data_IF_615609504898
#
_entry.id   IF_615609504898
#
_cell.length_a   1.000
_cell.length_b   1.000
_cell.length_c   1.000
_cell.angle_alpha   90.00
_cell.angle_beta   90.00
_cell.angle_gamma   90.00
#
_symmetry.space_group_name_H-M   'P 1'
#
loop_
_entity.id
_entity.type
_entity.pdbx_description
1 polymer ?
#
# COMPACT_ATOMS: atom_id res chain seq x y z
N UNK A 1 -28.74 16.93 -22.29
CA UNK A 1 -27.72 16.92 -22.76
C UNK A 1 -26.45 15.93 -22.04
N UNK A 2 -26.52 14.86 -22.65
CA UNK A 2 -25.58 14.03 -22.33
C UNK A 2 -24.11 14.21 -23.21
N UNK A 3 -23.42 15.10 -21.96
CA UNK A 3 -21.73 14.90 -22.03
C UNK A 3 -21.53 13.78 -22.38
N UNK A 4 -21.10 12.89 -23.23
CA UNK A 4 -20.23 11.76 -23.43
C UNK A 4 -18.75 12.02 -22.79
N UNK A 5 -18.94 11.12 -21.02
CA UNK A 5 -17.62 11.30 -20.65
C UNK A 5 -16.76 10.73 -21.80
N UNK A 6 -15.88 11.18 -22.26
CA UNK A 6 -14.43 10.96 -23.12
C UNK A 6 -13.88 9.58 -22.53
N UNK A 7 -14.20 8.42 -22.98
CA UNK A 7 -13.29 7.36 -22.47
C UNK A 7 -11.97 7.72 -22.91
N UNK A 8 -10.74 7.98 -21.92
CA UNK A 8 -9.41 8.25 -21.79
C UNK A 8 -9.41 6.59 -21.90
N UNK A 9 -9.23 5.83 -22.57
CA UNK A 9 -8.60 4.44 -23.07
C UNK A 9 -7.23 5.10 -23.54
N UNK A 10 -6.54 5.45 -22.91
CA UNK A 10 -5.15 6.35 -23.35
C UNK A 10 -4.80 4.85 -23.32
N UNK A 11 -4.45 3.56 -24.29
CA UNK A 11 -4.18 2.27 -24.51
C UNK A 11 -2.69 2.30 -24.51
N UNK A 12 -2.02 3.25 -24.41
CA UNK A 12 -0.03 3.65 -24.41
C UNK A 12 -0.11 3.58 -23.12
N UNK A 13 -0.91 3.80 -21.93
CA UNK A 13 -0.86 4.54 -20.81
C UNK A 13 0.21 3.19 -19.98
N UNK A 14 1.32 2.75 -19.59
CA UNK A 14 2.49 1.73 -18.86
C UNK A 14 2.12 2.01 -17.55
N UNK A 15 2.03 1.03 -16.65
CA UNK A 15 2.10 1.51 -15.15
C UNK A 15 3.30 0.42 -14.34
N UNK A 16 4.31 0.54 -13.45
CA UNK A 16 5.37 0.34 -12.69
C UNK A 16 4.81 0.06 -11.77
N UNK A 17 4.54 -1.68 -10.96
CA UNK A 17 4.01 -1.91 -9.39
C UNK A 17 5.26 -2.82 -9.02
N UNK A 18 5.62 -2.13 -7.85
CA UNK A 18 6.69 -2.45 -7.13
C UNK A 18 6.23 -2.68 -5.91
N UNK A 19 6.71 -3.77 -5.18
CA UNK A 19 6.57 -4.24 -3.94
C UNK A 19 7.78 -4.82 -2.87
N UNK A 20 7.78 -4.91 -2.23
CA UNK A 20 9.16 -5.18 -0.66
C UNK A 20 8.47 -6.61 -0.01
N UNK A 21 9.08 -7.78 -0.39
CA UNK A 21 8.86 -8.89 1.01
C UNK A 21 9.86 -8.98 1.38
N UNK A 22 9.57 -9.13 3.09
CA UNK A 22 10.30 -9.07 3.96
C UNK A 22 10.30 -10.71 4.74
N UNK A 23 11.13 -11.33 5.36
CA UNK A 23 11.36 -12.43 5.87
C UNK A 23 9.57 -12.59 6.88
N UNK A 24 8.72 -13.65 6.33
CA UNK A 24 7.55 -13.83 6.74
C UNK A 24 7.12 -15.58 6.39
N UNK A 25 6.79 -16.38 7.03
CA UNK A 25 6.30 -17.43 6.81
C UNK A 25 4.58 -17.43 5.84
N UNK A 26 3.96 -16.21 5.34
CA UNK A 26 2.58 -16.10 4.88
C UNK A 26 3.23 -15.69 3.36
N UNK A 27 4.74 -15.17 3.13
CA UNK A 27 5.00 -15.02 1.34
C UNK A 27 4.04 -15.09 0.62
N UNK A 28 4.20 -16.60 0.57
CA UNK A 28 3.28 -17.57 -0.64
C UNK A 28 2.10 -16.96 -0.73
N UNK A 29 1.49 -16.41 0.78
CA UNK A 29 -0.05 -16.37 0.53
C UNK A 29 -0.13 -15.24 0.01
N UNK A 30 0.26 -14.09 0.36
CA UNK A 30 0.32 -12.34 -0.10
C UNK A 30 1.10 -12.41 -1.19
N UNK A 31 1.71 -12.97 -1.64
CA UNK A 31 2.54 -13.13 -3.26
C UNK A 31 1.02 -13.61 -3.84
N UNK A 32 0.29 -14.67 -3.74
CA UNK A 32 -0.74 -15.13 -4.73
C UNK A 32 -1.98 -14.18 -4.60
N UNK A 33 -2.27 -14.06 -3.64
CA UNK A 33 -2.97 -12.59 -3.56
C UNK A 33 -3.03 -11.13 -3.98
N UNK A 34 -1.76 -11.16 -3.86
CA UNK A 34 -1.54 -9.75 -4.23
C UNK A 34 -1.42 -9.64 -6.24
N UNK A 35 -0.86 -10.79 -6.44
CA UNK A 35 -1.11 -11.30 -7.68
C UNK A 35 -2.09 -11.41 -8.36
N UNK A 36 -3.01 -12.13 -7.53
CA UNK A 36 -4.92 -12.27 -8.18
C UNK A 36 -5.17 -11.21 -8.06
N UNK A 37 -5.08 -10.51 -7.09
CA UNK A 37 -5.80 -8.66 -7.30
C UNK A 37 -5.25 -7.96 -7.98
N UNK A 38 -4.28 -7.67 -8.51
CA UNK A 38 -3.51 -7.05 -9.41
C UNK A 38 -3.76 -7.79 -10.79
N UNK A 39 -3.96 -9.12 -11.18
CA UNK A 39 -4.23 -9.32 -12.79
C UNK A 39 -5.79 -8.73 -12.70
N UNK A 40 -6.42 -8.80 -11.74
CA UNK A 40 -8.00 -9.06 -11.63
C UNK A 40 -8.32 -7.87 -11.84
N UNK A 41 -7.42 -6.65 -11.13
CA UNK A 41 -7.89 -5.19 -11.19
C UNK A 41 -7.41 -4.09 -11.81
N UNK A 42 -6.45 -4.86 -12.58
CA UNK A 42 -5.38 -3.57 -13.48
C UNK A 42 -5.49 -3.95 -14.57
N UNK A 43 -6.23 -2.92 -15.46
CA UNK A 43 -6.93 -3.01 -16.58
C UNK A 43 -5.93 -2.05 -17.45
N UNK A 44 -4.87 -1.86 -17.60
CA UNK A 44 -3.74 -0.98 -18.40
C UNK A 44 -2.58 -1.73 -18.29
N UNK A 45 -1.69 -1.69 -19.70
CA UNK A 45 -0.42 -2.63 -19.75
C UNK A 45 0.36 -1.92 -18.00
N UNK A 46 1.06 -3.43 -17.51
CA UNK A 46 1.86 -3.67 -16.44
C UNK A 46 3.12 -3.71 -16.25
N UNK A 47 3.67 -3.74 -15.84
CA UNK A 47 5.20 -4.50 -15.61
C UNK A 47 4.86 -4.57 -13.36
N UNK A 48 5.31 -5.55 -12.66
CA UNK A 48 5.28 -6.02 -11.75
C UNK A 48 6.43 -6.65 -11.27
N UNK A 49 6.92 -5.90 -9.85
CA UNK A 49 8.21 -6.18 -9.96
C UNK A 49 8.47 -6.43 -8.65
N UNK A 50 9.45 -6.92 -7.53
CA UNK A 50 9.82 -7.17 -6.23
C UNK A 50 11.13 -7.08 -6.02
N UNK A 51 11.01 -6.28 -4.86
CA UNK A 51 12.70 -6.67 -4.40
C UNK A 51 12.53 -7.44 -2.81
N UNK A 52 12.96 -8.49 -2.72
CA UNK A 52 13.37 -9.54 -1.54
C UNK A 52 14.22 -8.88 -0.74
N UNK A 53 13.83 -8.60 0.44
CA UNK A 53 14.54 -8.37 1.84
C UNK A 53 14.58 -9.45 2.85
N UNK A 54 15.69 -10.11 2.38
CA UNK A 54 16.20 -11.04 2.97
C UNK A 54 14.90 -12.88 3.11
N UNK A 55 14.12 -12.69 1.89
CA UNK A 55 13.60 -13.61 1.73
C UNK A 55 14.19 -14.69 0.24
N UNK A 56 13.95 -15.93 0.66
CA UNK A 56 13.85 -16.62 -0.76
C UNK A 56 13.03 -16.40 -1.94
N UNK A 57 13.63 -16.37 -2.74
CA UNK A 57 13.55 -15.33 -3.83
C UNK A 57 12.58 -16.69 -4.75
N UNK A 58 12.56 -17.98 -4.78
CA UNK A 58 12.20 -19.54 -5.70
C UNK A 58 10.55 -19.10 -5.29
N UNK A 59 9.70 -18.18 -4.24
CA UNK A 59 8.48 -18.68 -4.09
C UNK A 59 7.92 -16.88 -5.04
N UNK A 60 8.78 -16.50 -6.07
CA UNK A 60 8.38 -15.64 -6.96
C UNK A 60 8.82 -16.24 -8.49
N UNK A 61 7.92 -15.37 -9.39
CA UNK A 61 8.90 -15.96 -10.82
C UNK A 61 9.87 -14.80 -10.82
N UNK A 62 10.64 -15.64 -11.90
CA UNK A 62 12.13 -15.24 -11.84
C UNK A 62 12.30 -13.78 -12.27
N UNK A 63 11.05 -13.77 -13.35
CA UNK A 63 11.25 -12.08 -14.28
C UNK A 63 10.69 -11.16 -13.22
N UNK A 64 9.70 -11.33 -12.35
CA UNK A 64 9.43 -10.39 -11.64
C UNK A 64 10.60 -9.96 -10.55
N UNK A 65 11.49 -10.58 -10.15
CA UNK A 65 12.22 -10.38 -9.04
C UNK A 65 13.63 -9.05 -9.78
N UNK A 66 13.63 -8.21 -9.05
CA UNK A 66 13.59 -7.47 -9.50
C UNK A 66 15.82 -7.09 -8.60
N UNK A 67 15.15 -7.01 -7.30
CA UNK A 67 16.85 -6.65 -6.31
C UNK A 67 16.37 -8.16 -5.28
N UNK A 68 17.51 -8.51 -5.27
CA UNK A 68 17.67 -9.87 -3.86
C UNK A 68 18.74 -9.31 -3.04
N UNK A 69 17.77 -8.76 -1.97
CA UNK A 69 18.91 -8.16 -0.71
C UNK A 69 19.38 -9.17 0.20
N UNK A 70 20.38 -9.57 0.86
CA UNK A 70 20.59 -11.12 1.61
C UNK A 70 20.20 -10.44 2.91
N UNK A 71 20.21 -9.66 3.34
CA UNK A 71 20.13 -9.23 4.80
C UNK A 71 19.07 -8.28 4.75
N UNK A 72 18.40 -8.11 5.89
CA UNK A 72 16.91 -7.34 5.56
C UNK A 72 17.43 -5.86 6.29
N UNK A 73 17.25 -5.23 4.99
CA UNK A 73 18.18 -3.57 4.84
C UNK A 73 16.94 -2.82 5.70
N UNK A 74 15.64 -3.01 5.95
CA UNK A 74 14.29 -2.74 6.67
C UNK A 74 13.72 -2.27 5.00
N UNK A 75 12.42 -1.63 5.82
CA UNK A 75 11.05 -0.90 5.07
C UNK A 75 11.87 -0.04 4.30
N UNK A 76 12.33 1.07 5.56
CA UNK A 76 12.64 2.60 4.43
C UNK A 76 13.22 2.39 3.35
N UNK A 77 14.46 1.72 3.69
CA UNK A 77 15.95 1.55 2.13
C UNK A 77 15.15 0.59 1.53
N UNK A 78 14.29 -0.56 1.47
CA UNK A 78 14.09 -1.16 0.45
C UNK A 78 12.76 -0.30 -0.35
N UNK A 79 11.84 0.59 0.34
CA UNK A 79 11.10 1.71 -0.62
C UNK A 79 11.83 2.63 -1.35
N UNK A 80 13.27 2.59 -0.97
CA UNK A 80 13.91 4.19 -1.70
C UNK A 80 14.59 3.39 -2.56
N UNK A 81 14.97 2.16 -2.40
CA UNK A 81 15.11 0.60 -3.90
C UNK A 81 14.54 1.40 -4.97
N UNK A 82 13.21 0.81 -4.01
CA UNK A 82 12.18 0.73 -5.68
C UNK A 82 12.22 2.26 -5.83
N UNK A 83 12.30 3.23 -5.27
CA UNK A 83 12.11 4.92 -5.83
C UNK A 83 13.30 5.44 -6.99
N UNK A 84 14.77 4.58 -6.09
CA UNK A 84 15.48 5.02 -6.99
C UNK A 84 15.39 4.30 -8.69
N UNK A 85 14.94 2.79 -8.49
CA UNK A 85 14.72 2.25 -9.77
C UNK A 85 13.59 2.94 -10.73
N UNK A 86 12.75 3.29 -9.87
CA UNK A 86 11.38 3.68 -10.80
C UNK A 86 11.95 5.46 -11.49
N UNK A 87 12.74 6.05 -10.61
CA UNK A 87 13.30 7.37 -11.37
C UNK A 87 13.98 6.77 -12.81
N UNK A 88 14.85 5.75 -12.77
CA UNK A 88 15.72 5.15 -13.78
C UNK A 88 14.80 5.11 -15.25
N UNK A 89 13.45 4.92 -14.76
CA UNK A 89 12.44 4.27 -15.94
C UNK A 89 11.66 4.91 -16.32
N UNK A 90 11.92 5.80 -17.65
CA UNK A 90 11.47 6.58 -18.50
C UNK A 90 10.22 5.91 -19.23
N UNK A 91 10.01 4.32 -18.97
CA UNK A 91 8.95 3.53 -20.27
C UNK A 91 7.45 3.96 -19.54
N UNK A 92 7.36 4.45 -18.03
CA UNK A 92 6.11 4.45 -17.73
C UNK A 92 5.88 4.87 -17.17
N UNK A 93 4.23 5.94 -17.41
CA UNK A 93 3.61 6.84 -16.61
C UNK A 93 3.21 7.04 -15.74
N UNK A 94 2.86 5.96 -14.94
CA UNK A 94 2.50 5.85 -13.30
C UNK A 94 3.16 4.92 -12.90
N UNK A 95 3.51 5.35 -11.73
CA UNK A 95 4.28 4.59 -10.33
C UNK A 95 3.07 3.83 -9.20
N UNK A 96 3.24 2.76 -8.54
CA UNK A 96 2.72 1.96 -7.86
C UNK A 96 3.49 1.09 -6.51
N UNK A 97 3.47 1.53 -5.63
CA UNK A 97 4.36 1.04 -4.12
C UNK A 97 3.44 0.48 -3.55
N UNK A 98 3.55 -0.76 -3.37
CA UNK A 98 3.02 -1.59 -2.59
C UNK A 98 3.33 -2.23 -1.44
N UNK A 99 3.11 -2.33 0.06
CA UNK A 99 3.65 -3.32 0.79
C UNK A 99 3.01 -4.75 0.41
N UNK A 100 3.71 -5.62 0.61
CA UNK A 100 3.44 -7.05 0.23
C UNK A 100 1.29 -7.48 1.00
N UNK A 101 1.23 -6.66 2.14
CA UNK A 101 -0.12 -7.46 2.38
C UNK A 101 -0.86 -6.07 1.32
N UNK A 102 -1.10 -5.73 0.54
CA UNK A 102 -2.06 -4.89 0.18
C UNK A 102 -2.09 -4.60 -1.29
N UNK A 103 -2.91 -4.46 -2.03
CA UNK A 103 -3.86 -5.16 -3.49
C UNK A 103 -4.71 -4.02 -3.80
N UNK A 104 -4.52 -3.72 -4.98
CA UNK A 104 -6.06 -2.86 -5.67
C UNK A 104 -7.14 -4.07 -5.47
N UNK A 105 -8.51 -3.45 -5.05
CA UNK A 105 -9.73 -4.28 -5.14
C UNK A 105 -10.54 -3.99 -6.19
N UNK A 106 -10.43 -3.11 -6.91
CA UNK A 106 -11.77 -2.74 -7.36
C UNK A 106 -11.12 -2.54 -9.49
N UNK A 107 -11.92 -2.88 -10.21
CA UNK A 107 -11.06 -2.67 -11.49
C UNK A 107 -10.60 -1.06 -12.37
N UNK A 108 -9.86 -1.13 -13.01
CA UNK A 108 -10.31 0.05 -13.66
C UNK A 108 -9.77 1.58 -11.96
N UNK A 109 -9.03 1.06 -11.48
CA UNK A 109 -8.60 2.02 -10.06
C UNK A 109 -7.58 2.47 -10.54
N UNK A 110 -6.78 2.57 -11.26
CA UNK A 110 -5.80 3.54 -11.49
C UNK A 110 -6.63 4.73 -12.31
N UNK A 111 -7.78 4.55 -13.71
CA UNK A 111 -8.59 5.44 -14.04
C UNK A 111 -9.27 6.84 -12.85
N UNK A 112 -9.62 6.30 -11.82
CA UNK A 112 -10.36 6.26 -11.04
C UNK A 112 -9.23 7.34 -10.05
N UNK A 113 -8.12 7.14 -9.56
CA UNK A 113 -7.25 8.15 -9.58
C UNK A 113 -6.33 8.75 -10.35
N UNK A 114 -6.32 8.71 -11.62
CA UNK A 114 -5.67 9.69 -12.56
C UNK A 114 -6.71 10.35 -12.89
N UNK A 115 -8.01 9.97 -13.06
CA UNK A 115 -8.99 11.66 -12.54
C UNK A 115 -9.22 12.52 -11.86
N UNK A 116 -9.15 12.12 -10.54
CA UNK A 116 -9.12 12.15 -9.08
C UNK A 116 -7.93 13.26 -9.08
N UNK A 117 -6.53 12.73 -8.86
CA UNK A 117 -5.15 13.53 -9.04
C UNK A 117 -5.47 14.89 -9.72
N UNK A 118 -5.88 14.66 -10.90
CA UNK A 118 -6.26 15.82 -12.41
C UNK A 118 -6.77 16.84 -11.73
N UNK A 119 -7.98 16.09 -11.33
CA UNK A 119 -9.24 17.16 -10.80
C UNK A 119 -8.58 18.34 -9.57
N UNK A 120 -7.78 17.26 -8.64
CA UNK A 120 -7.89 18.05 -7.76
C UNK A 120 -6.19 18.65 -7.41
N UNK A 121 -5.44 18.94 -8.86
CA UNK A 121 -3.84 18.76 -9.22
C UNK A 121 -2.91 17.60 -8.11
N UNK A 122 -2.45 16.94 -7.56
CA UNK A 122 -2.34 15.91 -7.45
C UNK A 122 -1.17 15.32 -7.86
N UNK A 123 -0.06 15.35 -7.35
CA UNK A 123 0.70 14.15 -8.26
C UNK A 123 1.29 13.04 -7.80
N UNK A 124 0.73 12.51 -6.30
CA UNK A 124 0.91 11.03 -5.44
C UNK A 124 -0.71 10.84 -4.99
N UNK A 125 -1.10 9.72 -4.75
CA UNK A 125 -2.17 9.22 -4.00
C UNK A 125 -1.95 8.09 -2.91
N UNK A 126 -1.77 8.40 -1.46
CA UNK A 126 -1.78 7.29 -1.03
C UNK A 126 -2.42 7.57 0.55
N UNK A 127 -2.60 6.28 1.36
CA UNK A 127 -3.58 6.08 2.42
C UNK A 127 -2.86 7.38 3.39
N UNK A 128 -4.10 8.07 4.16
CA UNK A 128 -3.74 8.65 5.55
C UNK A 128 -4.85 7.92 6.36
N UNK A 129 -4.09 7.51 7.20
CA UNK A 129 -4.93 6.52 7.98
C UNK A 129 -5.25 6.97 9.55
N UNK A 130 -6.08 8.14 9.27
CA UNK A 130 -6.74 8.57 10.42
C UNK A 130 -6.95 7.80 11.73
N UNK A 131 -8.15 6.30 11.20
CA UNK A 131 -8.20 5.47 12.30
C UNK A 131 -6.69 5.07 13.03
N UNK A 132 -5.52 5.45 12.98
CA UNK A 132 -4.58 5.16 13.21
C UNK A 132 -3.41 6.54 13.89
N UNK A 133 -4.63 7.47 13.44
CA UNK A 133 -3.97 8.77 14.28
C UNK A 133 -2.95 9.27 13.15
N UNK A 134 -2.67 8.68 12.17
CA UNK A 134 -1.51 9.10 11.65
C UNK A 134 -2.50 10.57 10.29
N UNK A 135 -0.86 11.49 10.44
CA UNK A 135 -1.09 12.81 9.62
C UNK A 135 -0.47 12.39 8.31
N UNK A 136 0.48 11.80 7.77
CA UNK A 136 1.13 11.65 7.23
C UNK A 136 0.45 10.29 5.85
N UNK A 137 1.04 10.61 4.48
CA UNK A 137 1.14 9.12 3.93
C UNK A 137 1.35 8.12 4.23
N UNK A 138 1.10 6.96 4.03
CA UNK A 138 1.33 5.52 4.63
C UNK A 138 1.56 4.61 3.33
N UNK A 139 3.68 4.00 3.28
CA UNK A 139 3.88 3.47 2.43
C UNK A 139 3.05 2.42 2.03
N UNK A 140 2.44 1.71 3.09
CA UNK A 140 1.64 0.57 2.48
C UNK A 140 0.85 0.57 0.72
N UNK A 141 1.05 1.86 0.30
CA UNK A 141 0.72 1.77 -0.61
C UNK A 141 0.60 3.65 -1.49
N UNK A 142 1.03 3.67 -2.47
CA UNK A 142 1.61 4.63 -3.26
C UNK A 142 1.73 4.91 -4.56
N UNK A 143 0.38 5.75 -5.23
CA UNK A 143 0.32 5.84 -6.40
C UNK A 143 0.95 7.20 -6.86
N UNK A 144 1.50 7.35 -7.84
CA UNK A 144 2.56 8.54 -8.21
C UNK A 144 2.49 8.74 -9.82
N UNK A 145 2.25 9.97 -10.18
CA UNK A 145 2.26 10.15 -11.80
C UNK A 145 3.72 10.37 -11.80
N UNK A 146 4.55 10.56 -13.25
CA UNK A 146 5.90 11.27 -13.03
C UNK A 146 6.37 12.28 -12.36
N UNK A 147 5.72 13.63 -11.87
CA UNK A 147 6.09 14.75 -11.64
C UNK A 147 5.79 14.27 -10.18
N UNK A 148 5.41 13.55 -9.31
CA UNK A 148 5.61 12.94 -7.85
C UNK A 148 6.61 12.22 -7.74
N UNK A 149 7.06 11.09 -8.85
CA UNK A 149 8.15 10.13 -8.28
C UNK A 149 9.26 11.45 -8.70
N UNK A 150 9.14 12.12 -9.99
CA UNK A 150 11.09 13.38 -9.64
C UNK A 150 10.55 14.26 -8.36
N UNK A 151 9.63 14.36 -7.60
CA UNK A 151 9.84 15.43 -6.32
C UNK A 151 10.51 14.97 -5.72
N UNK A 152 11.68 15.90 -5.49
CA UNK A 152 13.08 15.25 -4.42
C UNK A 152 12.60 15.36 -3.19
N UNK A 153 11.45 15.75 -2.86
CA UNK A 153 10.86 15.45 -1.51
C UNK A 153 10.22 13.90 -0.86
N UNK A 154 10.09 13.15 -2.15
CA UNK A 154 9.22 12.30 -1.84
C UNK A 154 10.04 11.27 -1.71
N UNK A 155 10.50 11.13 -0.54
CA UNK A 155 11.08 10.11 0.35
C UNK A 155 10.06 9.10 1.44
N UNK A 156 10.75 7.50 1.96
CA UNK A 156 9.73 7.25 3.23
C UNK A 156 10.72 6.97 4.36
N UNK A 157 11.75 7.87 4.51
CA UNK A 157 12.72 7.47 6.04
C UNK A 157 11.50 8.02 6.85
N UNK A 158 12.58 7.51 8.10
CA UNK A 158 11.31 7.87 9.32
C UNK A 158 11.73 9.32 9.45
N UNK A 159 10.57 9.83 10.38
CA UNK A 159 10.57 11.23 10.95
C UNK A 159 9.51 11.44 12.04
N UNK A 160 10.06 12.29 12.85
CA UNK A 160 9.30 12.36 13.86
C UNK A 160 8.20 13.53 13.67
N UNK A 161 7.50 12.94 13.70
CA UNK A 161 5.80 13.87 13.58
C UNK A 161 4.73 14.10 14.39
N UNK A 162 3.93 14.86 14.74
CA UNK A 162 3.01 14.92 15.52
C UNK A 162 2.04 14.22 15.08
N UNK A 163 1.26 12.82 15.71
CA UNK A 163 0.13 12.88 15.57
C UNK A 163 -1.07 13.54 15.77
N UNK A 164 -2.13 12.48 15.52
CA UNK A 164 -3.90 13.56 15.81
C UNK A 164 -3.97 13.77 17.25
N UNK A 165 -3.06 12.91 17.83
CA UNK A 165 -3.61 13.81 19.56
C UNK A 165 -2.21 14.52 19.81
N UNK A 166 -1.26 14.76 18.88
CA UNK A 166 0.02 15.57 19.55
C UNK A 166 1.29 14.47 20.32
N UNK A 167 0.86 13.23 19.95
CA UNK A 167 2.24 12.28 20.16
C UNK A 167 3.35 12.40 19.28
N UNK A 168 4.37 12.42 19.41
CA UNK A 168 5.26 12.56 18.22
C UNK A 168 5.88 11.08 18.11
N UNK A 169 5.62 10.64 17.14
CA UNK A 169 5.62 9.70 16.90
C UNK A 169 7.08 9.61 15.76
N UNK A 170 8.03 8.34 15.65
CA UNK A 170 8.74 8.08 14.32
C UNK A 170 8.27 6.91 13.32
N UNK A 171 7.90 7.44 12.15
CA UNK A 171 7.30 6.50 11.87
C UNK A 171 7.88 6.16 9.94
N UNK A 172 8.16 5.28 9.27
CA UNK A 172 8.23 5.11 8.02
C UNK A 172 7.01 5.90 7.41
N UNK A 173 7.51 7.07 6.28
CA UNK A 173 6.62 7.96 5.96
C UNK A 173 6.39 9.45 6.22
N UNK A 174 6.94 9.37 7.37
CA UNK A 174 6.85 10.60 8.58
C UNK A 174 7.02 11.97 7.82
N UNK A 175 8.24 11.65 6.63
CA UNK A 175 9.16 12.37 5.93
C UNK A 175 8.15 12.97 4.36
N UNK A 176 7.13 12.17 4.26
CA UNK A 176 6.38 12.68 3.42
C UNK A 176 5.24 13.77 3.72
N UNK A 177 5.37 13.90 5.20
CA UNK A 177 4.85 15.35 5.58
C UNK A 177 5.11 16.43 4.94
N UNK A 178 6.27 16.64 4.01
CA UNK A 178 6.78 17.93 3.55
C UNK A 178 6.30 17.87 2.16
N UNK A 179 5.85 16.88 1.59
CA UNK A 179 4.79 17.17 0.18
C UNK A 179 3.26 16.35 0.56
N UNK A 180 2.66 16.52 1.73
CA UNK A 180 1.34 16.49 1.90
C UNK A 180 0.27 17.49 1.06
N UNK A 181 0.59 18.36 0.96
CA UNK A 181 -0.27 19.63 -0.30
C UNK A 181 -0.59 18.81 -1.73
N UNK A 182 0.44 17.67 -2.22
CA UNK A 182 0.81 16.90 -3.42
C UNK A 182 0.30 15.72 -3.21
N UNK A 183 -0.27 15.37 -2.66
CA UNK A 183 -1.17 14.12 -1.84
C UNK A 183 -2.54 14.25 -1.83
N UNK A 184 -2.97 13.40 -2.61
CA UNK A 184 -4.32 12.97 -3.06
C UNK A 184 -4.65 11.73 -1.51
N UNK A 185 -5.37 12.28 -0.42
CA UNK A 185 -5.22 11.25 0.54
C UNK A 185 -6.42 10.10 0.40
N UNK A 186 -6.11 9.02 0.31
CA UNK A 186 -7.08 8.33 0.32
C UNK A 186 -7.66 7.65 1.89
N UNK A 187 -8.94 8.01 1.96
CA UNK A 187 -9.43 7.59 3.38
C UNK A 187 -9.76 5.92 3.54
N UNK A 188 -9.92 6.09 4.51
CA UNK A 188 -10.64 4.20 4.97
C UNK A 188 -11.98 4.59 4.48
N UNK A 189 -12.51 3.39 3.69
CA UNK A 189 -14.17 3.19 3.22
C UNK A 189 -14.98 2.29 4.21
N UNK A 190 -14.41 1.13 4.17
CA UNK A 190 -15.06 -0.22 5.01
C UNK A 190 -15.25 0.46 6.64
N UNK A 191 -16.33 -0.12 7.30
CA UNK A 191 -16.19 0.10 8.49
C UNK A 191 -14.83 -0.08 9.03
N UNK A 192 -14.89 0.83 10.47
CA UNK A 192 -14.18 0.93 11.21
C UNK A 192 -14.47 -0.47 12.20
N UNK A 193 -14.07 -1.91 12.45
CA UNK A 193 -14.62 -2.95 13.66
C UNK A 193 -13.73 -2.67 14.80
N UNK A 194 -13.75 -3.85 15.45
CA UNK A 194 -13.68 -3.72 16.67
C UNK A 194 -11.75 -3.44 16.32
N UNK A 195 -11.75 -4.15 15.18
CA UNK A 195 -9.52 -3.62 15.05
C UNK A 195 -9.80 -2.55 13.88
N UNK A 196 -9.51 -1.44 14.39
CA UNK A 196 -9.42 -0.66 13.32
C UNK A 196 -8.16 -0.37 12.11
N UNK A 197 -6.82 -1.59 12.41
CA UNK A 197 -6.16 -1.61 11.60
C UNK A 197 -6.00 -2.88 10.80
N UNK A 198 -6.88 -3.79 11.13
CA UNK A 198 -6.97 -5.34 10.81
C UNK A 198 -7.96 -5.20 9.72
N UNK A 199 -7.28 -5.38 7.93
CA UNK A 199 -8.46 -5.44 6.83
C UNK A 199 -9.20 -3.97 6.70
N UNK A 200 -8.11 -3.28 6.20
CA UNK A 200 -8.77 -2.08 5.77
C UNK A 200 -9.35 -1.73 3.73
N UNK A 201 -10.14 -0.73 3.74
CA UNK A 201 -10.14 -0.75 2.62
C UNK A 201 -10.16 0.44 2.27
N UNK A 202 -8.88 1.19 1.51
CA UNK A 202 -9.18 2.85 1.00
C UNK A 202 -9.74 2.86 0.19
N UNK A 203 -10.60 4.12 0.19
CA UNK A 203 -11.07 5.09 -1.05
C UNK A 203 -12.19 3.68 -1.97
N UNK A 204 -12.49 2.78 -1.35
CA UNK A 204 -13.28 1.54 -2.12
C UNK A 204 -11.87 1.17 -3.15
N UNK A 205 -10.92 1.42 -3.60
CA UNK A 205 -9.66 0.98 -4.51
C UNK A 205 -8.82 0.07 -4.07
N UNK A 206 -8.48 0.03 -2.77
CA UNK A 206 -7.09 -0.99 -1.64
C UNK A 206 -7.76 -1.70 -1.17
N UNK A 207 -6.97 -2.82 -0.66
CA UNK A 207 -7.56 -3.27 0.41
C UNK A 207 -5.46 -3.45 1.12
N UNK A 208 -5.70 -3.38 2.37
CA UNK A 208 -3.88 -3.03 3.31
C UNK A 208 -4.84 -4.11 4.66
N UNK A 209 -3.70 -4.97 4.77
CA UNK A 209 -3.84 -6.09 5.88
C UNK A 209 -2.80 -5.54 7.14
N UNK A 210 -3.27 -5.12 8.00
CA UNK A 210 -2.23 -4.27 9.05
C UNK A 210 -1.12 -5.82 9.78
N UNK A 211 0.25 -5.39 9.96
CA UNK A 211 0.73 -6.43 10.38
C UNK A 211 1.04 -7.90 9.46
N UNK A 212 0.02 -8.08 8.00
CA UNK A 212 0.18 -9.21 7.46
C UNK A 212 1.69 -9.57 7.19
N UNK A 213 1.87 -8.80 6.82
CA UNK A 213 3.44 -8.94 6.32
C UNK A 213 4.54 -9.23 7.73
N UNK A 214 4.19 -9.05 8.60
CA UNK A 214 5.05 -9.45 9.77
C UNK A 214 4.24 -10.97 10.84
N UNK A 215 3.44 -11.47 9.85
CA UNK A 215 2.70 -12.53 10.40
C UNK A 215 1.70 -11.92 12.18
N UNK A 216 1.09 -11.17 11.30
CA UNK A 216 0.37 -10.26 12.45
C UNK A 216 0.89 -10.01 14.36
N UNK A 217 2.21 -9.94 14.11
CA UNK A 217 2.67 -9.78 15.46
C UNK A 217 2.75 -8.17 15.53
N UNK A 218 1.78 -7.33 16.30
CA UNK A 218 1.92 -6.38 16.63
C UNK A 218 2.69 -5.65 18.04
N UNK A 219 3.36 -6.37 18.20
CA UNK A 219 4.35 -6.67 19.86
C UNK A 219 5.35 -5.31 19.65
N UNK A 220 5.94 -5.45 18.39
CA UNK A 220 7.07 -4.54 18.19
C UNK A 220 5.82 -3.00 18.23
N UNK A 221 5.13 -2.83 18.26
CA UNK A 221 4.25 -1.42 18.48
C UNK A 221 3.96 -1.14 19.79
N UNK A 222 4.21 -2.05 20.85
CA UNK A 222 3.92 -1.65 21.94
C UNK A 222 5.27 -0.90 22.90
N UNK A 223 6.66 -0.92 21.81
CA UNK A 223 7.94 -0.03 22.67
C UNK A 223 7.36 1.61 22.12
N UNK A 224 6.73 1.90 21.51
CA UNK A 224 6.45 3.33 20.90
C UNK A 224 5.37 4.00 21.79
N UNK A 225 5.02 3.27 22.74
CA UNK A 225 4.10 4.27 23.68
C UNK A 225 2.55 4.28 22.66
N UNK A 226 2.65 3.90 21.45
CA UNK A 226 2.05 4.62 20.28
C UNK A 226 0.15 3.60 20.03
N UNK A 227 -0.01 2.77 20.72
CA UNK A 227 -1.30 2.24 20.85
C UNK A 227 -1.46 2.10 22.27
N UNK A 228 -1.46 3.06 23.22
CA UNK A 228 -2.47 3.26 24.02
C UNK A 228 -4.08 3.15 24.48
N UNK A 229 -4.00 3.38 22.51
CA UNK A 229 -5.67 3.94 22.48
C UNK A 229 -5.99 2.15 21.65
N UNK A 230 -5.17 1.48 21.55
CA UNK A 230 -5.26 -0.04 20.60
C UNK A 230 -5.48 -1.00 22.02
N UNK A 231 -6.72 -1.85 21.22
CA UNK A 231 -7.18 -2.88 22.18
C UNK A 231 -5.94 -3.95 21.93
N UNK A 232 -5.84 -4.47 23.33
CA UNK A 232 -4.67 -5.36 23.67
C UNK A 232 -3.90 -6.15 22.07
N UNK A 233 -2.47 -6.06 21.84
CA UNK A 233 -1.75 -7.14 21.04
C UNK A 233 -2.08 -8.12 20.40
N UNK A 234 -2.55 -8.84 21.29
CA UNK A 234 -3.08 -10.43 21.46
C UNK A 234 -4.06 -10.54 21.06
N UNK A 235 -5.20 -9.38 21.08
CA UNK A 235 -6.19 -9.16 20.87
C UNK A 235 -6.51 -8.95 19.14
N UNK A 236 -5.60 -8.27 18.52
CA UNK A 236 -4.88 -7.70 17.62
C UNK A 236 -4.15 -8.89 16.45
N UNK A 237 -3.75 -9.80 17.06
CA UNK A 237 -3.22 -11.12 16.68
C UNK A 237 -4.06 -11.84 16.00
N UNK A 238 -5.38 -12.05 17.43
CA UNK A 238 -5.77 -13.53 16.98
C UNK A 238 -6.82 -13.00 15.73
N UNK A 239 -7.68 -11.27 15.94
CA UNK A 239 -8.20 -11.33 14.88
C UNK A 239 -7.86 -10.97 13.48
N UNK A 240 -6.34 -10.43 13.33
CA UNK A 240 -5.82 -10.14 11.92
C UNK A 240 -5.67 -11.21 11.28
N UNK A 241 -5.34 -12.69 12.25
CA UNK A 241 -5.18 -14.25 11.69
C UNK A 241 -6.29 -14.38 11.19
N UNK A 242 -7.81 -14.30 11.95
CA UNK A 242 -8.59 -14.73 11.36
C UNK A 242 -9.27 -13.90 10.32
N UNK A 243 -9.26 -12.75 10.03
CA UNK A 243 -9.41 -11.89 8.86
C UNK A 243 -8.76 -12.40 7.99
N UNK A 244 -7.47 -13.11 8.03
CA UNK A 244 -6.41 -13.24 7.11
C UNK A 244 -6.69 -15.05 6.68
N UNK A 245 -7.34 -15.56 7.45
CA UNK A 245 -7.64 -16.86 7.27
C UNK A 245 -8.89 -17.10 6.19
N UNK A 246 -10.17 -15.97 6.35
CA UNK A 246 -11.08 -16.09 6.05
C UNK A 246 -10.69 -15.09 4.69
N UNK A 247 -9.86 -14.55 4.49
CA UNK A 247 -9.27 -13.70 3.58
C UNK A 247 -8.85 -15.31 2.35
N UNK A 248 -7.52 -16.02 2.72
CA UNK A 248 -7.07 -17.47 1.92
C UNK A 248 -8.34 -17.92 1.57
N UNK A 249 -9.01 -18.17 2.08
CA UNK A 249 -10.18 -19.24 1.98
C UNK A 249 -11.04 -18.66 1.00
N UNK A 250 -11.48 -17.36 0.46
CA UNK A 250 -12.03 -16.94 -0.50
C UNK A 250 -12.21 -15.30 -0.60
N UNK A 251 -11.26 -15.12 -1.19
CA UNK A 251 -10.84 -14.00 -1.41
C UNK A 251 -11.37 -13.18 -1.97
N UNK A 252 -11.97 -12.99 -3.05
CA UNK A 252 -13.39 -12.37 -3.69
C UNK A 252 -14.31 -12.12 -2.72
N UNK A 253 -14.95 -13.00 -2.34
CA UNK A 253 -16.48 -12.93 -1.40
C UNK A 253 -15.88 -11.93 -0.12
N UNK A 254 -14.60 -12.24 0.52
CA UNK A 254 -14.11 -11.79 1.44
C UNK A 254 -14.08 -10.22 1.19
N UNK A 255 -13.40 -9.63 0.23
CA UNK A 255 -13.04 -8.19 -0.49
C UNK A 255 -14.68 -7.96 -0.84
N UNK A 256 -15.39 -8.38 -1.19
CA UNK A 256 -17.03 -8.09 -1.27
C UNK A 256 -17.16 -7.94 -0.19
N UNK A 257 -17.58 -8.62 0.58
CA UNK A 257 -18.19 -8.23 1.45
C UNK A 257 -17.93 -6.82 2.93
N UNK A 258 -16.13 -7.00 2.74
CA UNK A 258 -15.04 -5.73 3.13
C UNK A 258 -15.50 -4.47 2.77
N UNK A 259 -16.02 -4.78 1.33
CA UNK A 259 -16.10 -3.34 0.78
C UNK A 259 -17.80 -2.99 0.78
N UNK A 260 -18.50 -4.02 0.94
CA UNK A 260 -20.25 -3.91 1.09
C UNK A 260 -20.40 -3.50 3.07
N UNK A 261 -19.54 -3.38 3.78
CA UNK A 261 -19.38 -3.15 5.21
C UNK A 261 -20.59 -4.38 6.19
N UNK A 262 -20.48 -5.62 5.63
CA UNK A 262 -20.47 -6.56 6.13
C UNK A 262 -19.63 -7.26 7.21
#
# INVERSE_FOLDING_TARGET
MNKSVANINDKNHKLLIMTVYAPSVLNEHWYSLQKHFIEKNTLIPYDFKIITNNVNSCIFEDDEVLVVNKENIGHPAAIEQMLEHMREQDSYDSYLILDSDAFPVRPGWHDILNQQMKCFKKNIASPIRYENLDVFPHPCFVYMNKAGLNNPKVNFNYNKVKNLMGDMIDEVGGAMTEVIDDVLPLLRSNRINLHPMAAAIYHHLFYHHAAGSRGFDFRVIKEYNYCSHWINADTHEKYGRQLFDALIQDPDNFIDKLMHGL
#
